data_IF_626341616124
#
_entry.id   IF_626341616124
#
_cell.length_a   1.000
_cell.length_b   1.000
_cell.length_c   1.000
_cell.angle_alpha   90.00
_cell.angle_beta   90.00
_cell.angle_gamma   90.00
#
_symmetry.space_group_name_H-M   'P 1'
#
loop_
_entity.id
_entity.type
_entity.pdbx_description
1 polymer ?
#
# COMPACT_ATOMS: atom_id res chain seq x y z
N UNK A 1 -22.11 22.12 -0.99
CA UNK A 1 -22.75 20.47 -1.64
C UNK A 1 -21.42 20.79 -2.67
N UNK A 2 -21.27 18.91 -2.93
CA UNK A 2 -20.61 18.51 -4.56
C UNK A 2 -21.70 18.98 -5.70
N UNK A 3 -20.74 19.70 -6.79
CA UNK A 3 -21.71 19.91 -8.16
C UNK A 3 -22.23 18.35 -8.07
N UNK A 4 -23.42 18.34 -9.18
CA UNK A 4 -23.92 17.03 -9.81
C UNK A 4 -23.27 16.45 -11.11
N UNK A 5 -21.96 16.85 -11.70
CA UNK A 5 -20.74 16.56 -12.10
C UNK A 5 -19.78 15.85 -11.31
N UNK A 6 -19.44 16.40 -10.36
CA UNK A 6 -18.82 15.48 -9.57
C UNK A 6 -18.44 14.40 -8.89
N UNK A 7 -20.04 14.62 -8.59
CA UNK A 7 -21.13 13.45 -8.07
C UNK A 7 -21.22 11.87 -8.76
N UNK A 8 -21.82 12.90 -10.09
CA UNK A 8 -21.55 11.72 -11.58
C UNK A 8 -20.31 11.25 -11.62
N UNK A 9 -18.66 11.58 -11.53
CA UNK A 9 -18.12 11.03 -11.58
C UNK A 9 -17.92 9.96 -10.70
N UNK A 10 -17.26 10.71 -9.33
CA UNK A 10 -17.43 9.45 -8.40
C UNK A 10 -18.21 8.52 -8.48
N UNK A 11 -19.54 8.01 -8.79
CA UNK A 11 -20.81 7.78 -8.78
C UNK A 11 -19.74 6.23 -10.09
N UNK A 12 -19.70 6.74 -11.03
CA UNK A 12 -19.31 6.20 -12.23
C UNK A 12 -17.95 5.44 -11.54
N UNK A 13 -16.71 6.48 -11.28
CA UNK A 13 -15.76 4.97 -11.18
C UNK A 13 -16.12 4.42 -9.64
N UNK A 14 -16.98 4.44 -8.76
CA UNK A 14 -17.50 3.82 -7.67
C UNK A 14 -18.26 1.93 -8.24
N UNK A 15 -18.56 2.30 -9.41
CA UNK A 15 -19.18 1.38 -9.96
C UNK A 15 -18.45 0.41 -10.62
N UNK A 16 -17.05 0.64 -11.26
CA UNK A 16 -16.27 0.02 -12.05
C UNK A 16 -15.76 -1.14 -11.04
N UNK A 17 -15.64 -2.18 -11.39
CA UNK A 17 -15.04 -3.59 -10.22
C UNK A 17 -13.61 -3.64 -10.54
N UNK A 18 -12.77 -2.67 -9.62
CA UNK A 18 -11.55 -2.80 -10.01
C UNK A 18 -10.53 -2.96 -8.74
N UNK A 19 -11.35 -4.27 -7.95
CA UNK A 19 -10.56 -5.16 -6.95
C UNK A 19 -9.34 -5.57 -7.25
N UNK A 20 -8.17 -5.69 -6.61
CA UNK A 20 -7.00 -5.50 -6.87
C UNK A 20 -6.31 -6.66 -7.87
N UNK A 21 -7.58 -8.32 -7.98
CA UNK A 21 -7.36 -9.26 -8.24
C UNK A 21 -7.61 -8.52 -9.92
N UNK A 22 -8.49 -7.77 -10.64
CA UNK A 22 -9.03 -7.81 -11.23
C UNK A 22 -8.27 -6.49 -12.81
N UNK A 23 -8.60 -6.00 -13.72
CA UNK A 23 -8.08 -4.98 -14.36
C UNK A 23 -8.63 -3.72 -13.65
N UNK A 24 -7.58 -3.20 -14.37
CA UNK A 24 -7.93 -1.72 -13.89
C UNK A 24 -8.34 -0.29 -15.27
N UNK A 25 -8.30 -1.00 -16.28
CA UNK A 25 -7.90 -0.44 -17.50
C UNK A 25 -9.61 0.18 -17.74
N UNK A 26 -10.69 -0.49 -17.33
CA UNK A 26 -11.90 0.28 -17.65
C UNK A 26 -11.74 1.14 -17.11
N UNK A 27 -11.80 1.73 -15.95
CA UNK A 27 -11.47 2.77 -15.27
C UNK A 27 -10.50 3.88 -15.56
N UNK A 28 -8.97 3.25 -15.62
CA UNK A 28 -8.24 4.56 -16.45
C UNK A 28 -8.06 4.94 -17.76
N UNK A 29 -9.16 3.84 -18.82
CA UNK A 29 -9.42 4.52 -20.16
C UNK A 29 -10.88 5.78 -20.16
N UNK A 30 -11.50 5.45 -19.00
CA UNK A 30 -12.35 6.10 -18.77
C UNK A 30 -12.10 7.23 -18.41
N UNK A 31 -11.05 7.71 -17.60
CA UNK A 31 -10.12 8.53 -17.02
C UNK A 31 -9.58 9.68 -17.95
N UNK A 32 -9.06 8.15 -18.82
CA UNK A 32 -7.94 9.64 -20.15
C UNK A 32 -8.85 9.96 -20.97
N UNK A 33 -9.85 9.56 -21.37
CA UNK A 33 -10.85 9.51 -22.64
C UNK A 33 -11.71 11.06 -21.92
N UNK A 34 -11.80 11.36 -20.48
CA UNK A 34 -12.55 12.50 -19.91
C UNK A 34 -11.42 13.35 -20.09
N UNK A 35 -10.52 13.46 -19.52
CA UNK A 35 -9.32 14.40 -19.87
C UNK A 35 -8.98 14.67 -21.47
N UNK A 36 -8.79 13.72 -22.57
CA UNK A 36 -8.73 13.82 -23.61
C UNK A 36 -9.98 14.67 -24.23
N UNK A 37 -11.23 14.57 -24.07
CA UNK A 37 -12.26 15.56 -24.35
C UNK A 37 -11.97 16.91 -23.90
N UNK A 38 -10.87 17.28 -22.87
CA UNK A 38 -10.65 18.57 -22.18
C UNK A 38 -9.23 19.29 -22.72
N UNK A 39 -8.71 17.98 -24.08
CA UNK A 39 -7.66 18.34 -24.45
C UNK A 39 -6.06 18.10 -23.28
N UNK A 40 -6.40 17.22 -22.38
CA UNK A 40 -5.23 17.17 -22.00
C UNK A 40 -4.80 15.55 -22.11
N UNK A 41 -3.23 15.19 -22.17
CA UNK A 41 -3.06 14.21 -22.88
C UNK A 41 -2.59 13.47 -21.54
N UNK A 42 -3.01 12.45 -21.77
CA UNK A 42 -2.69 11.23 -20.54
C UNK A 42 -1.15 10.44 -20.50
N UNK A 43 -0.50 10.35 -20.08
CA UNK A 43 0.79 9.01 -20.08
C UNK A 43 0.48 7.81 -19.19
N UNK A 44 0.01 6.69 -19.58
CA UNK A 44 0.00 5.57 -19.21
C UNK A 44 1.12 4.71 -19.08
N UNK A 45 1.33 4.04 -18.09
CA UNK A 45 2.41 3.08 -17.97
C UNK A 45 1.63 1.90 -17.21
N UNK A 46 2.05 0.87 -17.99
CA UNK A 46 1.71 -0.65 -18.08
C UNK A 46 2.30 -1.64 -17.41
N UNK A 47 1.91 -2.36 -16.69
CA UNK A 47 2.30 -3.51 -15.80
C UNK A 47 2.98 -4.59 -16.73
N UNK A 48 3.30 -5.41 -16.25
CA UNK A 48 4.21 -6.51 -17.74
C UNK A 48 3.41 -7.08 -18.18
N UNK A 49 2.36 -7.69 -17.88
CA UNK A 49 1.23 -8.21 -18.54
C UNK A 49 0.04 -7.51 -19.33
N UNK A 50 0.59 -6.02 -19.31
CA UNK A 50 -1.14 -5.18 -19.93
C UNK A 50 -2.10 -5.29 -19.21
N UNK A 51 -2.19 -5.90 -18.10
CA UNK A 51 -3.92 -5.85 -17.61
C UNK A 51 -4.24 -4.83 -16.94
N UNK A 52 -3.07 -3.74 -16.34
CA UNK A 52 -3.44 -2.87 -15.52
C UNK A 52 -2.57 -1.96 -15.76
N UNK A 53 -3.12 -0.29 -15.45
CA UNK A 53 -1.84 0.72 -15.95
C UNK A 53 -2.19 1.94 -15.10
N UNK A 54 -1.33 2.61 -14.57
CA UNK A 54 -0.96 4.12 -14.37
C UNK A 54 -1.15 4.83 -15.21
N UNK A 55 -2.04 6.23 -15.01
CA UNK A 55 -1.63 7.29 -15.21
C UNK A 55 -1.41 8.38 -15.00
N UNK A 56 -0.95 9.15 -15.84
CA UNK A 56 -0.43 10.72 -15.38
C UNK A 56 -0.43 11.75 -16.35
N UNK A 57 -1.41 12.55 -15.63
CA UNK A 57 -1.57 13.82 -16.62
C UNK A 57 -1.46 15.30 -16.39
N UNK A 58 -1.08 15.98 -16.78
CA UNK A 58 -0.53 17.41 -16.37
C UNK A 58 -1.55 18.45 -17.37
N UNK A 59 -2.20 18.95 -15.94
CA UNK A 59 -3.38 20.29 -16.75
C UNK A 59 -2.35 21.44 -16.12
N UNK A 60 -2.03 22.42 -17.21
CA UNK A 60 -1.81 23.65 -17.53
C UNK A 60 -0.34 23.32 -18.08
N UNK A 61 -0.13 22.74 -19.22
CA UNK A 61 1.12 22.53 -19.93
C UNK A 61 1.97 24.15 -20.17
N UNK A 62 3.06 23.78 -19.84
CA UNK A 62 4.43 25.01 -19.72
C UNK A 62 4.18 25.50 -18.86
N UNK A 63 3.49 25.45 -17.91
CA UNK A 63 4.20 25.68 -16.36
C UNK A 63 5.25 25.19 -15.80
N UNK A 64 6.28 25.68 -14.89
CA UNK A 64 7.25 24.94 -14.68
C UNK A 64 7.28 24.03 -13.78
N UNK A 65 6.54 23.54 -13.00
CA UNK A 65 6.49 22.25 -12.29
C UNK A 65 4.96 22.20 -11.96
N UNK A 66 4.85 21.33 -10.92
CA UNK A 66 3.29 21.36 -10.52
C UNK A 66 3.27 20.57 -9.45
N UNK A 67 1.78 20.16 -8.61
CA UNK A 67 1.35 19.66 -7.47
C UNK A 67 0.75 18.45 -7.54
N UNK A 68 1.02 17.28 -7.32
CA UNK A 68 0.57 15.96 -7.83
C UNK A 68 -0.49 15.80 -7.04
N UNK A 69 -2.30 15.14 -7.32
CA UNK A 69 -2.96 14.74 -7.01
C UNK A 69 -2.60 13.22 -6.84
N UNK A 70 -2.40 12.71 -6.08
CA UNK A 70 -2.41 11.10 -6.11
C UNK A 70 -3.32 10.07 -5.94
N UNK A 71 -3.80 9.47 -6.22
CA UNK A 71 -5.13 8.53 -5.98
C UNK A 71 -4.48 6.61 -6.54
N UNK A 72 -5.16 5.76 -5.76
CA UNK A 72 -5.11 4.48 -6.36
C UNK A 72 -6.61 3.99 -6.84
N UNK A 73 -6.79 3.19 -7.76
CA UNK A 73 -7.86 3.10 -8.79
C UNK A 73 -8.23 1.28 -7.90
N UNK A 74 -7.57 0.29 -7.76
CA UNK A 74 -8.16 -0.28 -7.02
C UNK A 74 -8.66 -0.22 -5.25
N UNK A 75 -9.27 -1.47 -5.65
CA UNK A 75 -9.81 -1.41 -3.81
C UNK A 75 -9.83 -3.10 -3.42
N UNK A 76 -10.13 -3.22 -1.85
CA UNK A 76 -9.96 -4.36 -1.48
C UNK A 76 -11.25 -5.14 -2.00
N UNK A 77 -11.11 -6.56 -1.89
CA UNK A 77 -12.71 -7.53 -2.55
C UNK A 77 -13.60 -7.09 -0.76
N UNK A 78 -14.70 -7.23 -0.80
CA UNK A 78 -15.96 -7.50 -0.70
C UNK A 78 -16.34 -8.64 -0.05
N UNK A 79 -15.91 -9.97 -0.79
CA UNK A 79 -16.28 -11.14 -0.63
C UNK A 79 -16.04 -11.58 0.92
N UNK A 80 -16.75 -12.50 1.57
CA UNK A 80 -17.23 -13.10 2.97
C UNK A 80 -17.57 -11.57 3.88
N UNK A 81 -18.00 -10.24 3.58
CA UNK A 81 -18.32 -9.64 3.82
C UNK A 81 -19.68 -8.80 4.15
N UNK A 82 -20.14 -8.82 5.17
CA UNK A 82 -21.81 -8.64 5.07
C UNK A 82 -21.80 -7.41 5.10
N UNK A 83 -22.36 -7.06 3.86
CA UNK A 83 -23.25 -5.57 2.91
C UNK A 83 -24.38 -5.37 3.44
N UNK A 84 -24.82 -4.64 3.48
CA UNK A 84 -26.63 -4.03 3.36
C UNK A 84 -26.65 -3.57 2.34
N UNK A 85 -25.98 -3.57 1.36
CA UNK A 85 -26.38 -3.03 -0.38
C UNK A 85 -25.38 -3.37 -1.09
N UNK A 86 -25.90 -3.64 -2.63
CA UNK A 86 -24.38 -4.29 -3.55
C UNK A 86 -23.21 -3.05 -3.32
N UNK A 87 -21.67 -3.57 -2.79
CA UNK A 87 -20.91 -2.69 -3.15
C UNK A 87 -20.36 -2.24 -4.21
N UNK A 88 -20.63 -2.08 -5.03
CA UNK A 88 -21.09 -1.88 -6.72
C UNK A 88 -22.26 -0.33 -6.90
N UNK A 89 -23.17 -0.32 -5.67
CA UNK A 89 -24.32 0.48 -6.04
C UNK A 89 -24.10 2.03 -6.27
N UNK A 90 -23.00 2.22 -5.84
CA UNK A 90 -22.71 3.93 -5.87
C UNK A 90 -23.95 4.71 -5.24
N UNK A 91 -24.93 3.92 -4.29
CA UNK A 91 -25.56 4.66 -3.50
C UNK A 91 -25.62 5.90 -3.11
N UNK A 92 -26.90 6.68 -2.69
CA UNK A 92 -26.51 8.33 -2.73
C UNK A 92 -27.64 8.31 -1.84
N UNK A 93 -27.68 8.26 -0.39
CA UNK A 93 -28.63 8.13 0.22
C UNK A 93 -28.06 9.05 1.85
N UNK A 94 -29.38 9.61 2.22
CA UNK A 94 -29.15 11.04 3.37
C UNK A 94 -27.36 11.72 3.25
N UNK A 95 -27.34 12.18 1.85
CA UNK A 95 -26.25 13.16 1.87
C UNK A 95 -24.89 12.41 1.47
N UNK A 96 -24.60 10.80 1.86
CA UNK A 96 -23.27 10.16 1.78
C UNK A 96 -23.35 9.09 0.46
N UNK A 97 -22.23 9.14 -0.16
CA UNK A 97 -21.93 8.32 -1.07
C UNK A 97 -21.61 6.61 -0.48
N UNK A 98 -22.38 5.85 -0.74
CA UNK A 98 -21.98 4.38 -0.25
C UNK A 98 -21.53 3.61 -1.32
N UNK A 99 -20.77 2.98 -1.09
CA UNK A 99 -19.99 1.66 -2.02
C UNK A 99 -18.51 1.85 -2.18
N UNK A 100 -18.06 0.33 -2.27
CA UNK A 100 -16.53 0.22 -2.39
C UNK A 100 -15.97 1.35 -3.31
N UNK A 101 -14.64 1.78 -2.58
CA UNK A 101 -13.85 2.93 -2.99
C UNK A 101 -14.74 4.38 -3.40
N UNK A 102 -15.92 4.31 -2.26
CA UNK A 102 -16.31 5.69 -2.18
C UNK A 102 -15.43 6.37 -1.43
N UNK A 103 -15.00 5.90 -0.32
CA UNK A 103 -14.01 6.62 0.69
C UNK A 103 -12.38 6.24 -0.01
N UNK A 104 -11.84 5.22 0.10
CA UNK A 104 -10.83 4.22 -0.48
C UNK A 104 -10.83 3.77 -2.03
N UNK A 105 -10.31 4.74 -2.38
CA UNK A 105 -10.37 5.78 -2.85
C UNK A 105 -10.78 6.28 -3.87
N UNK A 106 -11.73 5.30 -4.82
CA UNK A 106 -12.25 6.02 -6.35
C UNK A 106 -12.87 7.15 -6.59
N UNK A 107 -14.03 7.85 -5.23
CA UNK A 107 -14.68 9.15 -5.15
C UNK A 107 -13.09 10.02 -5.15
N UNK A 108 -12.12 10.11 -4.28
CA UNK A 108 -11.37 11.37 -4.61
C UNK A 108 -10.97 11.53 -6.31
N UNK A 109 -10.37 10.38 -7.17
CA UNK A 109 -10.16 10.25 -8.12
C UNK A 109 -11.27 10.69 -8.93
N UNK A 110 -12.71 10.61 -8.64
CA UNK A 110 -13.35 11.08 -9.47
C UNK A 110 -13.84 12.76 -9.32
N UNK A 111 -13.85 12.94 -8.28
CA UNK A 111 -13.85 14.42 -7.80
C UNK A 111 -12.85 15.59 -8.16
N UNK A 112 -11.25 14.75 -8.24
CA UNK A 112 -9.90 15.21 -9.59
C UNK A 112 -10.49 15.65 -10.61
N UNK A 113 -10.77 14.60 -11.32
CA UNK A 113 -11.41 14.53 -12.59
C UNK A 113 -12.32 15.81 -13.09
N UNK A 114 -13.38 15.70 -12.09
CA UNK A 114 -14.59 17.04 -11.94
C UNK A 114 -14.37 18.00 -12.27
N UNK A 115 -13.07 18.59 -11.49
CA UNK A 115 -12.19 19.68 -11.36
C UNK A 115 -11.44 19.83 -12.48
N UNK A 116 -10.90 18.82 -13.15
CA UNK A 116 -9.94 19.30 -14.43
C UNK A 116 -9.97 20.59 -15.32
N UNK A 117 -10.91 21.02 -15.60
CA UNK A 117 -11.50 22.16 -16.13
C UNK A 117 -10.77 23.49 -15.78
N UNK A 118 -11.57 23.33 -14.39
CA UNK A 118 -10.75 24.40 -12.89
C UNK A 118 -9.87 24.66 -12.91
N UNK A 119 -8.73 23.42 -12.92
CA UNK A 119 -7.27 23.33 -12.76
C UNK A 119 -6.63 24.09 -14.13
N UNK A 120 -7.26 23.82 -15.56
CA UNK A 120 -6.93 24.02 -16.36
C UNK A 120 -7.13 25.52 -17.08
N UNK A 121 -8.29 26.13 -16.35
CA UNK A 121 -8.57 27.55 -16.29
C UNK A 121 -7.67 28.67 -15.43
N UNK A 122 -7.16 27.87 -14.01
CA UNK A 122 -6.47 28.26 -13.38
C UNK A 122 -5.25 29.75 -13.08
N UNK A 123 -4.95 30.41 -12.86
CA UNK A 123 -3.84 31.58 -12.75
C UNK A 123 -3.12 30.93 -11.95
N UNK A 124 -2.91 29.99 -11.00
CA UNK A 124 -1.82 29.29 -10.36
C UNK A 124 -0.33 28.78 -11.35
N UNK A 125 0.57 30.13 -10.23
CA UNK A 125 2.05 29.22 -10.93
C UNK A 125 2.56 27.87 -11.59
N UNK A 126 1.60 27.07 -11.30
CA UNK A 126 1.88 25.79 -11.10
C UNK A 126 1.22 24.88 -12.45
N UNK A 127 1.50 23.72 -12.25
CA UNK A 127 0.76 22.75 -12.80
C UNK A 127 0.08 21.83 -11.68
N UNK A 128 -1.05 21.15 -12.02
CA UNK A 128 -1.67 20.25 -11.43
C UNK A 128 -1.67 19.24 -11.75
N UNK A 129 -0.42 17.83 -11.20
CA UNK A 129 -0.75 16.66 -12.19
C UNK A 129 -1.56 15.76 -11.28
N UNK A 130 -2.06 14.41 -12.07
CA UNK A 130 -3.15 13.45 -11.86
C UNK A 130 -2.38 12.32 -11.78
N UNK A 131 -2.03 11.48 -10.95
CA UNK A 131 -1.24 10.30 -10.60
C UNK A 131 -1.81 9.21 -10.09
N UNK A 132 -2.66 8.34 -10.97
CA UNK A 132 -3.37 7.69 -10.40
C UNK A 132 -2.89 6.21 -10.68
N UNK A 133 -2.98 5.22 -9.81
CA UNK A 133 -2.11 3.87 -9.62
C UNK A 133 -3.14 2.98 -9.23
N UNK A 134 -2.48 1.66 -9.85
CA UNK A 134 -2.96 -0.08 -9.74
C UNK A 134 -2.36 -0.31 -8.01
N UNK A 135 -2.80 -1.29 -7.91
CA UNK A 135 -2.79 -2.49 -6.55
C UNK A 135 -1.95 -1.53 -5.34
N UNK A 136 -2.49 -0.80 -5.40
CA UNK A 136 -1.82 -0.16 -3.75
C UNK A 136 -2.19 -1.11 -2.57
N UNK A 137 -3.31 -1.45 -2.78
CA UNK A 137 -4.06 -2.59 -1.61
C UNK A 137 -3.18 -3.78 -1.15
N UNK A 138 -2.78 -4.02 -2.32
CA UNK A 138 -1.65 -5.58 -2.30
C UNK A 138 0.11 -5.54 -2.20
N UNK A 139 -0.13 -3.75 -2.25
CA UNK A 139 1.56 -3.59 -1.92
C UNK A 139 2.18 -1.77 -2.14
N UNK A 140 1.31 -1.06 -2.84
CA UNK A 140 1.67 0.16 -3.76
C UNK A 140 2.45 -0.12 -5.06
N UNK A 141 2.26 -1.44 -5.63
CA UNK A 141 3.04 -1.88 -7.14
C UNK A 141 2.97 -1.01 -7.90
N UNK A 142 2.04 -0.58 -8.51
CA UNK A 142 1.74 0.61 -9.53
C UNK A 142 2.76 1.54 -9.71
N UNK A 143 2.47 2.26 -8.19
CA UNK A 143 3.17 3.86 -8.06
C UNK A 143 4.44 3.82 -8.17
N UNK A 144 5.18 2.66 -7.70
CA UNK A 144 6.22 2.25 -8.13
C UNK A 144 7.16 2.59 -9.38
N UNK A 145 6.41 1.63 -10.79
CA UNK A 145 6.35 1.92 -11.93
C UNK A 145 5.70 3.53 -12.46
N UNK A 146 5.17 3.84 -11.79
CA UNK A 146 4.55 5.60 -12.11
C UNK A 146 5.90 6.60 -12.13
N UNK A 147 6.34 6.07 -10.85
CA UNK A 147 7.58 6.85 -9.64
C UNK A 147 8.50 7.32 -10.95
N UNK A 148 9.01 5.94 -11.40
CA UNK A 148 10.29 5.87 -12.30
C UNK A 148 9.88 5.89 -13.56
N UNK A 149 9.00 5.81 -14.04
CA UNK A 149 7.95 6.58 -15.66
C UNK A 149 8.53 8.17 -15.33
N UNK A 150 8.46 9.02 -14.71
CA UNK A 150 8.38 10.18 -14.15
C UNK A 150 9.91 10.32 -14.29
N UNK A 151 10.15 10.02 -13.51
CA UNK A 151 11.70 10.19 -13.33
C UNK A 151 12.78 9.91 -14.89
N UNK A 152 12.26 8.97 -15.57
CA UNK A 152 12.73 8.66 -17.07
C UNK A 152 12.87 9.89 -17.46
N UNK A 153 10.95 10.16 -17.72
CA UNK A 153 10.90 11.27 -18.20
C UNK A 153 11.03 12.98 -17.66
N UNK A 154 12.30 13.21 -16.77
CA UNK A 154 12.61 14.14 -16.25
C UNK A 154 11.83 15.27 -15.51
N UNK A 155 10.19 14.28 -15.20
CA UNK A 155 9.14 15.39 -14.20
C UNK A 155 9.71 15.46 -13.10
N UNK A 156 10.06 16.77 -12.49
CA UNK A 156 10.06 16.97 -11.10
C UNK A 156 9.16 18.07 -10.48
N UNK A 157 7.99 16.95 -10.08
CA UNK A 157 6.90 17.79 -9.10
C UNK A 157 7.62 18.55 -7.78
N UNK A 158 6.39 19.56 -7.77
CA UNK A 158 6.69 20.43 -6.61
C UNK A 158 6.44 19.63 -5.29
N UNK A 159 5.42 18.96 -4.98
CA UNK A 159 5.03 18.60 -4.02
C UNK A 159 3.79 17.29 -4.49
N UNK A 160 3.68 16.21 -3.89
CA UNK A 160 2.24 15.63 -3.70
C UNK A 160 1.46 15.60 -2.52
N UNK A 161 0.21 15.35 -2.82
CA UNK A 161 -1.18 15.03 -1.72
C UNK A 161 -1.75 14.07 -2.69
N UNK A 162 -1.12 12.93 -1.28
CA UNK A 162 -1.93 11.43 -1.42
C UNK A 162 -3.47 11.70 -0.72
N UNK A 163 -4.45 11.04 -1.87
CA UNK A 163 -6.06 11.65 -1.13
C UNK A 163 -6.69 10.31 -0.59
N UNK A 164 -5.65 9.81 0.40
CA UNK A 164 -6.49 8.75 1.22
C UNK A 164 -7.31 9.55 2.33
N UNK A 165 -8.20 8.57 2.85
CA UNK A 165 -9.31 9.09 3.82
C UNK A 165 -8.78 9.29 5.11
N UNK A 166 -8.54 10.39 5.04
CA UNK A 166 -7.71 11.20 6.44
C UNK A 166 -8.95 12.14 7.29
N UNK A 167 -10.32 11.63 6.82
CA UNK A 167 -11.19 12.63 7.42
C UNK A 167 -11.07 14.25 7.20
N UNK A 168 -10.45 14.56 6.02
CA UNK A 168 -9.65 15.58 6.02
C UNK A 168 -8.73 16.74 6.58
N UNK A 169 -8.31 15.78 7.79
CA UNK A 169 -6.52 16.01 8.27
C UNK A 169 -5.51 15.85 7.83
N UNK A 170 -4.75 16.50 7.54
CA UNK A 170 -3.27 16.27 6.71
C UNK A 170 -2.46 15.71 7.55
N UNK A 171 -2.01 14.51 7.37
CA UNK A 171 -1.43 13.34 7.69
C UNK A 171 0.02 13.55 6.96
N UNK A 172 1.09 13.73 8.31
CA UNK A 172 2.37 13.91 8.02
C UNK A 172 3.35 12.25 8.26
N UNK A 173 2.36 11.75 9.06
CA UNK A 173 3.40 10.34 9.15
C UNK A 173 2.20 8.99 9.04
N UNK A 174 3.42 7.98 8.48
CA UNK A 174 2.32 6.84 8.98
C UNK A 174 3.54 5.83 8.74
N UNK A 175 2.85 4.69 9.49
CA UNK A 175 3.80 3.58 9.49
C UNK A 175 4.06 2.46 7.91
N UNK A 176 5.22 1.73 8.12
CA UNK A 176 5.60 0.93 7.16
C UNK A 176 4.88 -0.30 7.00
N UNK A 177 4.87 -1.15 6.02
CA UNK A 177 4.23 -2.58 5.60
C UNK A 177 5.11 -2.90 5.11
N UNK A 178 5.58 -4.43 5.45
CA UNK A 178 6.59 -5.02 4.94
C UNK A 178 6.16 -6.74 5.37
N UNK A 179 5.61 -7.37 4.53
CA UNK A 179 4.89 -8.72 4.40
C UNK A 179 5.48 -9.41 3.76
N UNK A 180 6.00 -10.75 4.75
CA UNK A 180 7.01 -11.83 4.03
C UNK A 180 6.31 -13.45 3.96
N UNK A 181 7.05 -14.17 3.39
CA UNK A 181 6.11 -15.46 2.89
C UNK A 181 7.68 -16.63 3.38
N UNK A 182 7.62 -17.16 4.54
CA UNK A 182 8.83 -17.86 5.35
C UNK A 182 7.84 -19.83 4.42
N UNK A 183 8.88 -20.04 3.73
CA UNK A 183 8.84 -21.81 3.74
C UNK A 183 9.42 -22.54 3.87
N UNK A 184 9.34 -23.78 4.76
CA UNK A 184 10.67 -24.27 5.50
C UNK A 184 10.00 -25.51 4.42
N UNK A 185 11.43 -26.20 4.27
CA UNK A 185 11.64 -27.72 3.71
C UNK A 185 12.25 -28.25 5.32
N UNK A 186 11.41 -29.47 5.62
CA UNK A 186 11.72 -30.53 6.62
C UNK A 186 12.15 -31.70 5.27
N UNK A 187 12.22 -32.76 6.46
CA UNK A 187 12.34 -34.47 6.00
C UNK A 187 10.99 -35.11 6.38
N UNK A 188 10.00 -35.58 5.70
CA UNK A 188 8.96 -36.47 6.06
C UNK A 188 9.77 -37.72 6.73
N UNK A 189 8.86 -38.01 7.59
CA UNK A 189 8.94 -39.37 8.35
C UNK A 189 7.85 -39.84 8.95
N UNK A 190 7.61 -41.70 9.11
CA UNK A 190 6.58 -42.17 10.45
C UNK A 190 6.93 -41.17 11.57
N UNK A 191 5.79 -40.79 12.60
CA UNK A 191 5.98 -40.09 13.39
C UNK A 191 7.48 -40.96 14.60
N UNK A 192 7.16 -42.08 14.48
CA UNK A 192 7.46 -43.10 15.06
C UNK A 192 9.60 -42.86 15.52
N UNK A 193 9.61 -42.32 13.98
CA UNK A 193 10.87 -42.24 13.22
C UNK A 193 11.44 -40.72 13.62
N UNK A 194 11.00 -39.51 14.40
CA UNK A 194 11.08 -38.60 14.64
C UNK A 194 12.72 -38.21 14.61
N UNK A 195 13.89 -38.88 15.12
CA UNK A 195 14.96 -38.51 15.45
C UNK A 195 15.69 -38.46 13.85
N UNK A 196 15.11 -39.35 12.66
CA UNK A 196 15.69 -39.69 11.55
C UNK A 196 14.94 -38.73 10.84
N UNK A 197 14.14 -37.56 10.63
CA UNK A 197 13.29 -36.56 10.39
C UNK A 197 13.70 -34.96 10.44
N UNK A 198 12.98 -34.15 9.62
CA UNK A 198 13.26 -32.72 10.15
C UNK A 198 11.54 -32.34 10.11
N UNK A 199 11.13 -32.15 11.36
CA UNK A 199 9.67 -31.44 11.13
C UNK A 199 9.84 -30.03 10.80
N UNK A 200 8.79 -29.77 9.39
CA UNK A 200 9.26 -28.28 8.96
C UNK A 200 8.27 -27.45 10.01
N UNK A 201 6.98 -28.37 10.48
CA UNK A 201 6.43 -27.40 11.70
C UNK A 201 7.08 -26.85 12.59
N UNK A 202 7.96 -27.71 13.34
CA UNK A 202 8.60 -27.30 14.32
C UNK A 202 9.68 -25.90 14.15
N UNK A 203 10.16 -26.35 13.62
CA UNK A 203 11.21 -25.55 12.49
C UNK A 203 10.60 -23.71 11.96
N UNK A 204 9.39 -24.21 11.57
CA UNK A 204 8.68 -23.11 11.35
C UNK A 204 8.19 -22.48 12.34
N UNK A 205 7.42 -22.80 13.75
CA UNK A 205 7.02 -22.65 15.02
C UNK A 205 8.48 -21.80 15.86
N UNK A 206 10.05 -22.24 15.46
CA UNK A 206 10.81 -21.33 15.72
C UNK A 206 10.96 -19.87 15.60
N UNK A 207 11.04 -19.79 14.37
CA UNK A 207 10.93 -18.52 13.62
C UNK A 207 9.67 -17.72 14.06
N UNK A 208 8.63 -18.28 14.37
CA UNK A 208 7.38 -17.30 14.44
C UNK A 208 7.90 -17.15 16.06
N UNK A 209 8.24 -18.13 16.75
CA UNK A 209 8.55 -17.41 18.14
C UNK A 209 9.78 -16.35 17.98
N UNK A 210 10.62 -16.29 16.89
CA UNK A 210 11.48 -15.39 16.95
C UNK A 210 10.46 -14.17 16.48
N UNK A 211 9.84 -14.03 15.55
CA UNK A 211 9.41 -12.53 15.23
C UNK A 211 8.01 -12.51 16.27
N UNK A 212 7.79 -13.08 17.41
CA UNK A 212 7.34 -12.86 18.54
C UNK A 212 7.83 -12.29 19.50
N UNK A 213 9.07 -12.58 19.89
CA UNK A 213 10.04 -12.03 20.46
C UNK A 213 10.71 -11.01 20.07
N UNK A 214 10.50 -10.17 18.92
CA UNK A 214 10.69 -9.63 18.30
C UNK A 214 9.64 -7.96 18.41
N UNK A 215 8.52 -8.82 18.74
CA UNK A 215 7.34 -7.99 18.53
C UNK A 215 6.96 -7.63 20.05
N UNK A 216 7.82 -8.17 21.05
CA UNK A 216 7.47 -7.87 22.48
C UNK A 216 8.76 -6.77 22.86
N UNK A 217 10.18 -7.44 21.89
CA UNK A 217 11.08 -6.34 22.34
C UNK A 217 10.59 -4.68 21.87
N UNK A 218 10.20 -4.61 20.23
CA UNK A 218 9.40 -3.20 20.00
C UNK A 218 8.59 -2.80 21.26
N UNK A 219 7.99 -3.41 21.52
CA UNK A 219 6.87 -3.53 22.91
C UNK A 219 7.59 -2.36 24.25
N UNK A 220 8.49 -3.26 24.73
CA UNK A 220 9.45 -2.66 25.67
C UNK A 220 10.41 -2.15 25.53
N UNK A 221 11.06 -2.30 24.43
CA UNK A 221 12.58 -1.44 24.44
C UNK A 221 12.49 -0.13 23.10
N UNK A 222 11.69 -0.09 22.00
CA UNK A 222 11.43 1.03 20.95
C UNK A 222 11.65 2.35 21.61
N UNK A 223 11.99 3.10 21.19
CA UNK A 223 11.80 4.51 21.72
C UNK A 223 10.17 4.87 21.35
N UNK A 224 9.17 5.67 21.62
CA UNK A 224 8.15 5.82 21.38
C UNK A 224 7.61 6.92 20.47
N UNK A 225 7.32 6.77 19.46
CA UNK A 225 6.72 7.71 18.39
C UNK A 225 5.45 8.45 18.81
N UNK A 226 4.80 9.43 19.63
CA UNK A 226 4.10 10.03 19.91
C UNK A 226 3.27 9.96 18.89
N UNK A 227 1.66 10.32 19.14
CA UNK A 227 0.80 10.43 18.00
C UNK A 227 0.09 9.32 17.59
N UNK A 228 0.51 8.42 17.13
CA UNK A 228 0.40 6.67 16.83
C UNK A 228 -0.37 6.28 17.81
N UNK A 229 -1.49 5.73 17.45
CA UNK A 229 -2.44 4.73 18.34
C UNK A 229 -1.51 3.68 18.79
N UNK A 230 -0.45 3.19 18.16
CA UNK A 230 0.48 1.77 19.09
C UNK A 230 1.83 2.72 18.54
N UNK A 231 2.30 3.40 19.35
CA UNK A 231 3.84 4.03 19.00
C UNK A 231 5.04 3.58 18.93
N UNK A 232 5.20 2.45 18.56
CA UNK A 232 5.84 1.64 18.34
C UNK A 232 5.85 0.65 17.63
N UNK A 233 6.81 0.19 16.96
CA UNK A 233 6.61 -0.81 15.46
C UNK A 233 6.16 -2.54 16.12
N UNK A 234 5.47 -2.98 15.07
CA UNK A 234 4.65 -3.97 15.24
C UNK A 234 5.23 -5.45 14.63
N UNK A 235 4.91 -6.62 14.94
CA UNK A 235 5.14 -7.72 13.99
C UNK A 235 4.03 -9.14 14.22
N UNK A 236 3.51 -9.49 13.27
CA UNK A 236 2.78 -10.54 13.25
C UNK A 236 2.79 -11.62 12.49
N UNK A 237 1.69 -12.71 12.81
CA UNK A 237 2.33 -13.47 11.92
C UNK A 237 0.68 -14.15 11.64
N UNK A 238 0.16 -13.49 10.27
CA UNK A 238 -1.07 -13.41 9.89
C UNK A 238 -1.54 -15.00 9.73
N UNK A 239 -0.81 -15.57 8.74
CA UNK A 239 -0.92 -16.95 7.99
C UNK A 239 -0.06 -17.97 8.57
N UNK A 240 -0.36 -19.75 8.82
CA UNK A 240 0.15 -21.17 8.77
C UNK A 240 -0.37 -22.09 8.66
N UNK A 241 0.64 -22.39 7.77
CA UNK A 241 0.08 -23.89 7.02
C UNK A 241 0.92 -24.98 6.84
N UNK A 242 0.71 -26.30 7.28
CA UNK A 242 1.53 -27.59 7.59
C UNK A 242 1.54 -28.84 7.65
N UNK A 243 2.02 -29.55 7.18
CA UNK A 243 1.62 -30.98 7.92
C UNK A 243 0.39 -31.91 6.92
N UNK A 244 0.19 -32.95 7.01
CA UNK A 244 -0.91 -33.81 6.14
C UNK A 244 -1.50 -34.89 6.88
N UNK A 245 -1.25 -35.52 8.15
CA UNK A 245 -1.62 -36.35 9.33
C UNK A 245 -0.67 -36.44 10.67
N UNK A 246 -1.52 -36.84 11.06
CA UNK A 246 -0.63 -36.39 13.12
C UNK A 246 0.39 -37.37 13.04
N UNK A 247 0.36 -38.73 12.21
CA UNK A 247 1.17 -39.95 12.35
C UNK A 247 2.62 -39.68 11.09
N UNK A 248 2.60 -38.45 10.55
CA UNK A 248 3.48 -38.01 9.33
C UNK A 248 3.87 -37.22 10.02
N UNK A 249 5.51 -37.10 9.70
CA UNK A 249 6.39 -35.62 10.52
C UNK A 249 6.11 -34.83 9.32
N UNK A 250 6.09 -33.55 9.51
CA UNK A 250 5.81 -32.99 8.45
C UNK A 250 7.06 -32.40 7.25
N UNK A 251 7.45 -32.74 6.17
CA UNK A 251 7.73 -32.03 5.40
C UNK A 251 7.88 -31.08 4.88
N UNK A 252 7.03 -29.91 4.69
CA UNK A 252 6.52 -28.75 4.50
C UNK A 252 5.95 -27.84 5.19
N UNK A 253 6.00 -27.01 5.69
CA UNK A 253 5.59 -25.88 5.98
C UNK A 253 5.42 -24.70 5.57
N UNK A 254 4.47 -23.77 5.65
CA UNK A 254 4.75 -22.17 5.24
C UNK A 254 4.13 -21.52 6.67
N UNK A 255 4.63 -19.91 6.75
CA UNK A 255 3.71 -19.07 7.14
C UNK A 255 4.16 -17.45 6.82
N UNK A 256 3.14 -16.45 6.99
CA UNK A 256 3.25 -15.22 6.34
C UNK A 256 3.05 -14.64 7.63
N UNK A 257 3.91 -13.18 7.44
CA UNK A 257 4.09 -12.68 8.64
C UNK A 257 4.49 -11.17 8.05
N UNK A 258 3.92 -10.55 8.98
CA UNK A 258 4.30 -8.81 8.65
C UNK A 258 5.16 -7.90 9.85
N UNK A 259 5.48 -6.49 9.41
CA UNK A 259 6.46 -6.12 10.68
C UNK A 259 5.18 -4.28 9.72
N UNK A 260 5.30 -3.58 11.03
CA UNK A 260 4.58 -1.93 10.93
C UNK A 260 5.39 -1.34 11.47
N UNK A 261 6.58 -0.68 10.79
CA UNK A 261 7.45 0.04 11.13
C UNK A 261 7.31 1.34 11.60
N UNK A 262 8.06 1.79 12.26
CA UNK A 262 7.91 4.03 12.26
C UNK A 262 8.73 4.02 12.10
N UNK A 263 8.06 5.23 11.52
CA UNK A 263 9.32 6.51 10.65
C UNK A 263 10.44 6.19 11.06
N UNK A 264 10.72 5.78 12.21
CA UNK A 264 12.34 6.04 12.72
C UNK A 264 13.17 4.86 12.67
N UNK A 265 12.53 3.69 12.44
CA UNK A 265 13.07 2.37 12.60
C UNK A 265 13.75 1.73 11.26
N UNK A 266 13.51 0.73 11.34
CA UNK A 266 14.77 -0.09 9.80
C UNK A 266 13.90 -1.10 9.42
N UNK A 267 12.97 -1.10 8.68
CA UNK A 267 12.69 -2.95 8.21
C UNK A 267 13.60 -4.01 8.04
N UNK A 268 14.26 -3.18 7.20
CA UNK A 268 15.65 -4.10 6.77
C UNK A 268 16.03 -4.65 7.98
N UNK A 269 16.51 -4.33 8.75
CA UNK A 269 17.63 -4.71 9.73
C UNK A 269 16.47 -5.82 10.55
N UNK A 270 14.96 -5.36 10.68
CA UNK A 270 13.63 -6.38 10.97
C UNK A 270 14.02 -7.57 10.25
N UNK A 271 13.72 -7.41 9.39
CA UNK A 271 14.01 -8.67 8.08
C UNK A 271 14.98 -9.43 8.05
N UNK A 272 16.44 -8.69 8.47
CA UNK A 272 17.68 -9.56 8.48
C UNK A 272 17.93 -10.39 9.64
N UNK A 273 17.20 -9.98 10.87
CA UNK A 273 17.49 -10.69 12.08
C UNK A 273 16.43 -11.82 11.83
N UNK A 274 15.32 -11.95 11.20
CA UNK A 274 14.69 -13.32 11.67
C UNK A 274 15.32 -13.68 10.04
N UNK A 275 15.86 -13.73 9.12
CA UNK A 275 16.57 -14.39 8.42
C UNK A 275 18.18 -14.92 8.93
N UNK A 276 18.64 -14.49 9.59
CA UNK A 276 19.91 -14.62 10.57
C UNK A 276 19.56 -15.80 11.70
N UNK A 277 18.20 -15.26 12.14
CA UNK A 277 18.06 -16.58 12.92
C UNK A 277 17.45 -17.76 12.29
N UNK A 278 17.26 -17.83 11.08
CA UNK A 278 16.24 -18.80 10.67
C UNK A 278 18.01 -19.68 9.69
N UNK A 279 18.43 -19.29 9.07
CA UNK A 279 19.73 -19.89 8.79
C UNK A 279 20.69 -19.66 10.00
N UNK A 280 20.86 -19.51 11.22
CA UNK A 280 21.03 -20.04 12.72
C UNK A 280 21.04 -21.96 12.65
N UNK A 281 19.66 -22.39 12.24
CA UNK A 281 18.76 -23.46 12.64
C UNK A 281 19.29 -24.19 11.55
N UNK A 282 19.33 -24.02 9.78
CA UNK A 282 19.65 -24.41 9.26
C UNK A 282 20.41 -25.84 9.29
N UNK A 283 21.97 -25.45 9.87
CA UNK A 283 23.06 -26.70 10.44
C UNK A 283 22.70 -27.60 10.99
N UNK A 284 21.49 -28.12 11.69
CA UNK A 284 21.13 -29.22 12.61
C UNK A 284 20.17 -29.69 11.48
N UNK A 285 19.06 -29.00 10.94
CA UNK A 285 18.23 -29.53 10.02
C UNK A 285 18.98 -30.31 8.40
N UNK A 286 20.03 -29.69 8.11
CA UNK A 286 21.09 -30.65 7.35
C UNK A 286 22.07 -31.65 7.42
N UNK A 287 21.97 -31.79 8.59
CA UNK A 287 22.65 -32.92 9.06
C UNK A 287 21.82 -34.28 9.04
N UNK A 288 20.30 -33.87 9.02
CA UNK A 288 19.84 -34.95 8.91
C UNK A 288 19.07 -35.03 7.62
N UNK A 289 18.95 -33.71 6.95
CA UNK A 289 18.25 -33.87 5.41
C UNK A 289 19.25 -32.64 4.84
N UNK A 290 19.63 -33.00 3.98
CA UNK A 290 20.88 -32.13 3.12
C UNK A 290 20.17 -30.42 2.51
N UNK A 291 18.87 -31.30 1.98
CA UNK A 291 17.76 -30.33 1.36
C UNK A 291 16.80 -29.90 2.02
N UNK A 292 17.04 -29.95 3.32
CA UNK A 292 16.21 -29.01 4.51
C UNK A 292 16.41 -27.78 4.59
N UNK A 293 15.84 -26.63 4.90
CA UNK A 293 15.78 -25.37 5.04
C UNK A 293 15.07 -24.34 5.05
N UNK A 294 15.41 -22.72 5.14
CA UNK A 294 14.19 -22.15 4.18
C UNK A 294 14.08 -21.05 3.55
N UNK A 295 12.87 -20.83 3.10
CA UNK A 295 12.89 -19.80 1.49
C UNK A 295 12.28 -18.96 2.35
N UNK A 296 12.61 -17.37 1.65
CA UNK A 296 11.61 -16.33 1.78
C UNK A 296 11.43 -15.92 0.77
N UNK A 297 10.30 -15.34 1.06
CA UNK A 297 9.69 -14.18 -0.45
C UNK A 297 9.25 -13.46 0.08
N UNK A 298 9.15 -12.44 -0.58
CA UNK A 298 8.94 -10.81 -0.27
C UNK A 298 7.73 -10.63 -1.33
N UNK A 299 6.59 -10.54 -0.36
CA UNK A 299 4.80 -10.20 -0.80
C UNK A 299 4.79 -8.75 -1.00
N UNK A 300 5.31 -7.82 -0.24
CA UNK A 300 4.97 -6.31 -0.22
C UNK A 300 6.34 -5.81 0.33
N UNK A 301 6.59 -4.39 0.14
CA UNK A 301 7.71 -3.16 0.96
C UNK A 301 6.91 -1.79 0.95
N UNK A 302 6.04 -1.83 1.23
CA UNK A 302 5.54 -0.14 1.46
C UNK A 302 6.61 0.78 2.67
N UNK A 303 7.09 1.47 2.43
CA UNK A 303 8.32 2.15 3.27
C UNK A 303 7.32 2.96 3.92
N UNK A 304 7.87 3.13 5.28
CA UNK A 304 7.04 4.29 6.25
C UNK A 304 7.37 6.15 6.06
N UNK A 305 6.35 6.34 6.43
CA UNK A 305 6.36 8.04 5.54
C UNK A 305 6.65 8.74 6.71
N UNK A 306 7.36 10.09 7.00
CA UNK A 306 7.73 11.50 7.73
C UNK A 306 7.97 12.44 7.08
N UNK A 307 6.88 13.15 6.60
CA UNK A 307 6.59 14.72 6.57
C UNK A 307 6.79 15.40 7.67
N UNK A 308 6.58 16.99 7.57
CA UNK A 308 6.37 18.06 8.60
C UNK A 308 5.48 18.66 8.45
N UNK A 309 4.95 19.54 9.95
CA UNK A 309 4.11 20.38 9.70
C UNK A 309 4.67 21.91 9.42
N UNK A 310 5.70 21.95 9.05
CA UNK A 310 6.48 22.92 8.36
C UNK A 310 6.37 22.72 7.09
N UNK A 311 6.62 21.65 6.70
CA UNK A 311 6.42 21.30 4.85
C UNK A 311 5.44 22.43 4.21
N UNK A 312 6.15 22.60 3.04
CA UNK A 312 4.71 23.81 2.33
C UNK A 312 3.51 23.14 1.87
N UNK A 313 3.98 21.63 1.16
CA UNK A 313 2.99 20.82 1.27
C UNK A 313 1.58 20.58 2.33
N UNK A 314 2.20 20.44 3.33
CA UNK A 314 1.28 20.52 4.78
C UNK A 314 0.72 21.21 4.86
N UNK A 315 1.63 22.92 4.79
CA UNK A 315 0.17 24.42 4.97
C UNK A 315 -0.51 24.17 3.83
N UNK A 316 -0.13 23.66 2.79
CA UNK A 316 -1.06 23.80 1.35
C UNK A 316 -2.05 22.94 1.98
N UNK A 317 -2.16 21.91 2.11
CA UNK A 317 -3.12 20.73 2.21
C UNK A 317 -4.16 21.48 3.36
N UNK A 318 -3.70 21.78 4.73
CA UNK A 318 -4.75 22.71 5.70
C UNK A 318 -4.94 23.75 5.07
N UNK A 319 -4.34 24.69 4.36
CA UNK A 319 -5.16 25.50 3.48
C UNK A 319 -6.39 25.75 2.95
N UNK A 320 -6.34 24.40 2.03
CA UNK A 320 -7.21 23.22 1.32
C UNK A 320 -8.49 23.24 2.06
N UNK A 321 -8.02 22.45 3.53
CA UNK A 321 -8.81 21.61 3.74
C UNK A 321 -9.78 22.19 5.00
N UNK A 322 -8.97 23.47 5.38
CA UNK A 322 -9.53 23.82 6.33
C UNK A 322 -9.23 23.53 7.94
N UNK A 323 -8.57 22.64 8.08
CA UNK A 323 -7.70 22.16 9.63
C UNK A 323 -6.39 22.71 9.51
N UNK A 324 -6.39 23.01 10.75
CA UNK A 324 -5.12 23.61 11.16
C UNK A 324 -3.74 22.50 12.08
N UNK A 325 -4.61 21.15 12.30
CA UNK A 325 -3.83 20.58 12.96
C UNK A 325 -3.17 19.71 11.92
N UNK A 326 -3.10 18.16 12.09
CA UNK A 326 -2.11 17.27 11.10
C UNK A 326 -2.32 16.29 12.24
N UNK A 327 -2.33 14.54 11.95
CA UNK A 327 -2.72 13.33 12.44
C UNK A 327 -1.15 13.04 11.25
N UNK A 328 -1.47 11.59 12.22
CA UNK A 328 -0.51 10.51 11.89
C UNK A 328 -1.44 9.02 11.74
N UNK A 329 -1.18 8.43 10.88
CA UNK A 329 -2.00 7.44 10.46
C UNK A 329 -1.07 5.68 10.19
N UNK A 330 -2.20 4.98 11.09
CA UNK A 330 -1.51 3.67 11.50
C UNK A 330 -1.29 2.66 10.06
N UNK A 331 -2.13 3.23 9.16
CA UNK A 331 -2.17 2.55 7.47
C UNK A 331 -0.92 2.88 6.83
N UNK A 332 -0.31 1.83 5.77
CA UNK A 332 0.85 2.40 4.79
C UNK A 332 -0.33 3.23 3.74
N UNK A 333 0.31 3.77 3.13
CA UNK A 333 -0.06 4.75 1.69
C UNK A 333 1.33 4.73 0.69
N UNK A 334 0.78 5.53 -0.59
CA UNK A 334 2.12 5.54 -1.49
C UNK A 334 2.68 6.81 -1.09
N UNK A 335 2.74 7.81 0.15
CA UNK A 335 3.06 8.71 0.43
C UNK A 335 4.55 8.43 0.39
N UNK A 336 4.74 7.46 1.22
CA UNK A 336 6.14 6.86 1.75
C UNK A 336 7.21 6.76 -0.07
N UNK A 337 6.79 6.19 -0.95
CA UNK A 337 7.39 6.20 -1.79
C UNK A 337 7.74 7.66 -2.88
N UNK A 338 6.89 8.05 -3.06
CA UNK A 338 6.87 9.48 -2.94
C UNK A 338 8.08 10.38 -2.31
N UNK A 339 8.12 10.39 -1.12
CA UNK A 339 8.94 11.11 -0.39
C UNK A 339 10.21 10.56 -0.25
N UNK A 340 10.47 9.26 -0.87
CA UNK A 340 12.06 8.81 -1.04
C UNK A 340 12.25 9.06 -2.03
N UNK A 341 11.78 9.33 -3.28
CA UNK A 341 11.83 9.87 -4.75
C UNK A 341 11.94 11.09 -4.65
N UNK A 342 12.04 11.55 -3.42
CA UNK A 342 12.39 13.14 -3.32
C UNK A 342 11.37 13.71 -3.96
N UNK A 343 9.98 13.44 -3.20
CA UNK A 343 9.08 14.42 -3.49
C UNK A 343 8.11 14.79 -2.52
N UNK A 344 8.47 16.15 -1.75
CA UNK A 344 7.53 16.90 -0.79
C UNK A 344 6.24 16.37 -0.65
N UNK A 345 5.79 15.06 0.38
CA UNK A 345 4.44 15.06 0.37
C UNK A 345 3.63 14.91 1.33
N UNK A 346 2.37 15.21 1.56
CA UNK A 346 1.43 15.25 2.71
C UNK A 346 0.44 13.82 1.98
N UNK A 347 -0.58 13.55 2.52
CA UNK A 347 -1.31 12.67 3.04
C UNK A 347 -2.76 13.45 3.44
#
# INVERSE_FOLDING_TARGET
>A
MLSPHALELAQTLVRMNTVSQNSNLELIHFVRDTLTQLGVKSRLTYNADKTKANLFATLGEGKPSGIILSGHTDTVPWTGQDWSMDPLSALVQDGKLYGRGSADMKAFIGLAVAHAEAFLNSQAPFAVHFAFSYDEEVGCFGVKELIADLRDAGIKPLACIVGEPTLMVPAIAHKGVYRYKCCVRGKEAHSSLTPHSVNAIEMAARVVGRVRDMAEGFEQHEPRFEGFDVPFSTASVGQFHGGIADNVVPRDAEFRYEFRDLPTANAAQMQAEVLAYAKSLEPAMKKVAPDAGFGFETICEIPSFLGSKDDAVTRLAQRLSGEQGTTLVAFGTEAGLFKNAGIPTVV
#
